data_IF_720963002749
#
_entry.id   IF_720963002749
#
_cell.length_a   1.000
_cell.length_b   1.000
_cell.length_c   1.000
_cell.angle_alpha   90.00
_cell.angle_beta   90.00
_cell.angle_gamma   90.00
#
_symmetry.space_group_name_H-M   'P 1'
#
loop_
_entity.id
_entity.type
_entity.pdbx_description
1 polymer ?
#
# COMPACT_ATOMS: atom_id res chain seq x y z
N UNK A 1 -5.75 30.87 0.65
CA UNK A 1 -6.56 30.09 0.53
C UNK A 1 -6.37 28.45 -0.22
N UNK A 2 -5.55 27.51 -0.23
CA UNK A 2 -5.36 26.46 -0.53
C UNK A 2 -6.10 25.12 -0.24
N UNK A 3 -7.02 25.20 -0.80
CA UNK A 3 -7.13 24.28 -1.81
C UNK A 3 -8.08 22.70 -1.75
N UNK A 4 -9.03 22.36 -2.25
CA UNK A 4 -10.31 21.44 -2.00
C UNK A 4 -9.48 20.66 -1.72
N UNK A 5 -9.30 19.44 -0.59
CA UNK A 5 -8.85 18.34 -0.97
C UNK A 5 -9.94 17.48 -1.37
N UNK A 6 -9.28 16.92 -2.23
CA UNK A 6 -10.08 15.73 -2.98
C UNK A 6 -10.55 14.76 -2.11
N UNK A 7 -11.02 13.79 -2.60
CA UNK A 7 -12.00 12.68 -1.45
C UNK A 7 -10.54 12.06 -1.55
N UNK A 8 -10.66 10.83 -0.30
CA UNK A 8 -10.03 9.71 -0.33
C UNK A 8 -9.08 9.18 -1.64
N UNK A 9 -7.69 9.01 -1.77
CA UNK A 9 -7.39 8.59 -2.76
C UNK A 9 -6.40 7.23 -2.63
N UNK A 10 -6.62 6.07 -3.37
CA UNK A 10 -6.29 4.79 -3.31
C UNK A 10 -4.64 5.01 -3.94
N UNK A 11 -4.05 4.33 -2.87
CA UNK A 11 -2.24 4.48 -2.54
C UNK A 11 -1.81 3.25 -2.41
N UNK A 12 -1.36 2.86 -3.04
CA UNK A 12 -0.36 1.67 -3.12
C UNK A 12 1.09 1.84 -2.91
N UNK A 13 1.44 1.35 -1.70
CA UNK A 13 3.17 1.58 -1.69
C UNK A 13 4.04 0.17 -1.59
N UNK A 14 4.78 0.11 -2.42
CA UNK A 14 6.22 -0.66 -1.97
C UNK A 14 6.81 -0.81 -1.20
N UNK A 15 7.33 -1.87 -0.06
CA UNK A 15 8.56 -1.94 1.22
C UNK A 15 7.96 -1.29 2.27
N UNK A 16 6.93 -1.83 2.68
CA UNK A 16 6.28 -0.96 4.52
C UNK A 16 6.86 -1.70 5.23
N UNK A 17 8.23 -2.34 5.20
CA UNK A 17 9.09 -2.70 6.54
C UNK A 17 8.67 -1.79 7.73
N UNK A 18 8.79 -2.09 8.83
CA UNK A 18 8.54 -0.77 10.00
C UNK A 18 9.93 -0.69 10.16
N UNK A 19 10.20 0.53 10.71
CA UNK A 19 11.57 1.46 10.53
C UNK A 19 11.72 2.43 8.95
N UNK A 20 11.48 1.72 8.07
CA UNK A 20 11.31 2.13 6.95
C UNK A 20 11.22 3.35 6.16
N UNK A 21 11.24 4.42 4.95
CA UNK A 21 10.50 5.32 4.66
C UNK A 21 8.99 4.54 3.97
N UNK A 22 9.02 3.80 3.10
CA UNK A 22 7.42 2.80 2.76
C UNK A 22 6.57 2.74 4.08
N UNK A 23 7.03 2.58 4.64
CA UNK A 23 6.63 2.11 6.44
C UNK A 23 5.81 3.72 6.75
N UNK A 24 6.65 4.99 7.11
CA UNK A 24 6.91 5.79 7.03
C UNK A 24 5.55 6.24 6.33
N UNK A 25 5.65 6.24 5.53
CA UNK A 25 4.21 6.53 4.17
C UNK A 25 2.84 6.13 4.32
N UNK A 26 3.32 4.67 4.43
CA UNK A 26 2.14 4.26 4.57
C UNK A 26 1.17 4.55 5.67
N UNK A 27 2.24 5.27 6.78
CA UNK A 27 1.29 5.64 8.02
C UNK A 27 0.56 6.89 8.25
N UNK A 28 1.14 7.89 7.13
CA UNK A 28 1.28 9.13 7.06
C UNK A 28 0.02 9.26 6.18
N UNK A 29 -0.29 8.36 5.07
CA UNK A 29 -1.56 8.20 4.17
C UNK A 29 -2.70 8.04 4.37
N UNK A 30 -2.50 7.08 5.35
CA UNK A 30 -3.47 6.31 6.42
C UNK A 30 -4.29 7.19 7.23
N UNK A 31 -2.98 7.95 8.11
CA UNK A 31 -3.18 8.65 9.06
C UNK A 31 -4.08 10.42 8.30
N UNK A 32 -4.06 10.33 7.39
CA UNK A 32 -4.84 11.20 6.23
C UNK A 32 -6.16 10.56 5.75
N UNK A 33 -6.50 9.55 5.93
CA UNK A 33 -7.61 9.54 5.51
C UNK A 33 -7.76 8.65 4.14
N UNK A 34 -6.81 8.57 3.40
CA UNK A 34 -6.53 7.74 2.24
C UNK A 34 -6.57 6.14 2.21
N UNK A 35 -6.59 5.53 1.24
CA UNK A 35 -7.03 3.70 0.96
C UNK A 35 -5.65 3.69 0.92
N UNK A 36 -4.57 3.32 1.73
CA UNK A 36 -3.58 2.58 1.44
C UNK A 36 -3.35 1.26 1.65
N UNK A 37 -3.20 0.78 -0.04
CA UNK A 37 -2.50 -0.76 0.38
C UNK A 37 -0.54 -1.10 0.47
N UNK A 38 -0.59 -1.51 1.93
CA UNK A 38 1.10 -1.33 1.61
C UNK A 38 1.34 -2.94 1.43
N UNK A 39 2.12 -3.32 0.58
CA UNK A 39 3.22 -4.32 0.36
C UNK A 39 4.73 -4.68 1.47
N UNK A 40 4.65 -5.84 2.19
CA UNK A 40 5.86 -6.13 2.21
C UNK A 40 5.98 -7.58 2.04
N UNK A 41 7.28 -7.91 2.15
CA UNK A 41 7.92 -9.84 2.03
C UNK A 41 7.31 -10.43 3.36
N UNK A 42 7.61 -10.09 3.88
CA UNK A 42 7.39 -10.99 5.23
C UNK A 42 6.10 -11.01 5.77
N UNK A 43 5.20 -12.48 5.61
CA UNK A 43 4.09 -12.41 6.02
C UNK A 43 3.83 -11.64 7.73
N UNK A 44 4.93 -12.08 8.45
CA UNK A 44 5.03 -11.10 10.13
C UNK A 44 4.12 -9.47 9.78
N UNK A 45 5.18 -8.81 9.25
CA UNK A 45 4.47 -7.50 9.03
C UNK A 45 3.68 -7.24 8.15
N UNK A 46 2.79 -7.75 6.97
CA UNK A 46 1.86 -8.10 6.05
C UNK A 46 0.47 -8.06 7.17
N UNK A 47 1.09 -8.92 8.37
CA UNK A 47 -0.11 -9.03 9.20
C UNK A 47 -0.13 -8.07 10.48
N UNK A 48 0.74 -7.53 10.82
CA UNK A 48 1.68 -5.98 11.36
C UNK A 48 0.97 -4.71 10.81
N UNK A 49 0.44 -5.01 9.33
CA UNK A 49 0.31 -3.75 8.63
C UNK A 49 -1.59 -3.91 8.76
N UNK A 50 -2.29 -4.98 8.94
CA UNK A 50 -3.29 -4.96 8.94
C UNK A 50 -3.58 -4.89 10.12
N UNK A 51 -2.95 -5.03 11.44
CA UNK A 51 -3.53 -4.63 12.52
C UNK A 51 -3.60 -2.84 12.76
N UNK A 52 -2.49 -3.12 12.03
CA UNK A 52 -2.57 -1.18 11.90
C UNK A 52 -3.98 -0.72 11.21
N UNK A 53 -4.86 -1.61 10.74
CA UNK A 53 -5.99 -0.82 9.83
C UNK A 53 -5.93 -0.86 8.63
N UNK A 54 -4.75 -1.08 8.07
CA UNK A 54 -4.19 -1.00 6.46
C UNK A 54 -4.90 -2.36 5.51
N UNK A 55 -5.27 -1.87 4.40
CA UNK A 55 -4.81 -3.04 3.74
C UNK A 55 -4.00 -3.67 3.35
N UNK A 56 -3.00 -4.74 3.63
CA UNK A 56 -1.88 -5.33 3.06
C UNK A 56 -1.87 -6.31 2.42
N UNK A 57 -0.66 -6.44 1.42
CA UNK A 57 -0.61 -7.76 0.19
C UNK A 57 0.95 -7.99 0.54
N UNK A 58 1.17 -9.45 0.41
CA UNK A 58 2.57 -9.89 -0.08
C UNK A 58 3.01 -9.42 -0.98
N UNK A 59 4.46 -8.75 -1.65
CA UNK A 59 5.01 -8.51 -2.75
C UNK A 59 6.63 -8.97 -2.38
N UNK A 60 7.25 -9.52 -3.37
CA UNK A 60 8.69 -9.76 -3.95
C UNK A 60 8.22 -9.28 -5.00
N UNK A 61 8.99 -8.06 -5.27
CA UNK A 61 9.15 -7.13 -6.57
C UNK A 61 10.27 -7.69 -7.77
N UNK A 62 10.89 -8.81 -7.17
CA UNK A 62 11.98 -9.34 -7.84
C UNK A 62 11.28 -10.85 -8.78
N UNK A 63 10.18 -10.87 -8.23
CA UNK A 63 9.91 -12.03 -8.26
C UNK A 63 8.01 -11.72 -9.50
N UNK A 64 8.01 -12.43 -10.64
CA UNK A 64 6.88 -11.90 -11.73
C UNK A 64 5.76 -12.90 -11.42
N UNK A 65 5.85 -13.66 -10.86
CA UNK A 65 4.64 -14.52 -10.12
C UNK A 65 3.96 -13.67 -9.11
N UNK A 66 4.62 -13.19 -7.88
CA UNK A 66 4.26 -12.62 -6.40
C UNK A 66 3.57 -11.35 -7.21
N UNK A 67 4.32 -10.39 -8.36
CA UNK A 67 4.08 -9.25 -8.84
C UNK A 67 2.28 -9.11 -9.30
N UNK A 68 2.14 -10.31 -10.49
CA UNK A 68 1.13 -10.86 -11.00
C UNK A 68 0.03 -10.77 -10.38
N UNK A 69 0.35 -11.45 -9.04
CA UNK A 69 -0.42 -12.01 -7.71
C UNK A 69 -1.37 -10.75 -7.28
N UNK A 70 -0.08 -9.38 -6.94
CA UNK A 70 -0.20 -8.56 -5.85
C UNK A 70 -1.37 -7.95 -6.96
N UNK A 71 -0.85 -7.52 -8.33
CA UNK A 71 -1.63 -6.82 -9.44
C UNK A 71 -3.29 -7.00 -9.59
N UNK A 72 -2.99 -8.32 -9.36
CA UNK A 72 -4.58 -9.03 -9.79
C UNK A 72 -5.24 -8.79 -8.55
N UNK A 73 -4.71 -8.58 -7.19
CA UNK A 73 -5.47 -8.43 -5.67
C UNK A 73 -5.81 -6.75 -5.90
N UNK A 74 -4.83 -6.13 -5.76
CA UNK A 74 -4.64 -4.56 -6.04
C UNK A 74 -6.03 -4.38 -6.92
N UNK A 75 -5.95 -4.59 -8.35
CA UNK A 75 -7.62 -4.40 -9.31
C UNK A 75 -8.84 -5.06 -8.21
N UNK A 76 -8.62 -5.83 -7.65
CA UNK A 76 -9.92 -7.17 -7.43
C UNK A 76 -10.50 -6.00 -6.22
N UNK A 77 -9.54 -5.27 -5.23
CA UNK A 77 -10.07 -4.60 -3.98
C UNK A 77 -10.20 -3.31 -3.99
N UNK A 78 -10.36 -2.66 -5.50
CA UNK A 78 -10.47 -1.36 -5.35
C UNK A 78 -11.04 -1.36 -7.14
N UNK A 79 -11.71 -2.20 -7.74
CA UNK A 79 -12.37 -2.22 -8.74
C UNK A 79 -11.85 -1.48 -10.07
N UNK A 80 -10.40 -2.03 -10.12
CA UNK A 80 -9.33 -1.27 -11.08
C UNK A 80 -8.41 -0.08 -11.30
N UNK A 81 -8.84 0.75 -9.84
CA UNK A 81 -8.78 1.96 -10.15
C UNK A 81 -7.49 2.11 -8.72
N UNK A 82 -6.61 3.16 -9.25
CA UNK A 82 -5.43 3.00 -8.42
C UNK A 82 -4.93 5.04 -8.72
N UNK A 83 -4.44 5.47 -7.91
CA UNK A 83 -4.29 6.94 -8.11
C UNK A 83 -3.05 7.40 -7.75
N UNK A 84 -2.51 6.62 -6.84
CA UNK A 84 -1.12 6.56 -6.48
C UNK A 84 -0.33 5.36 -6.29
N UNK A 85 0.90 5.30 -6.81
CA UNK A 85 1.83 3.55 -7.01
C UNK A 85 3.29 4.82 -6.09
N UNK A 86 3.54 4.24 -5.28
CA UNK A 86 4.88 4.74 -4.54
C UNK A 86 5.98 3.23 -4.65
N UNK A 87 6.76 3.45 -5.49
CA UNK A 87 7.55 2.36 -5.56
C UNK A 87 9.03 2.47 -4.69
N UNK A 88 9.04 1.77 -3.92
CA UNK A 88 9.81 2.08 -2.84
C UNK A 88 10.51 0.56 -2.59
N UNK A 89 10.54 -0.26 -2.59
CA UNK A 89 10.97 -1.90 -2.52
C UNK A 89 11.59 -2.23 -3.77
#
# INVERSE_FOLDING_TARGET
MISQTEGPKIVLITGCTPGGIGYALARAFHAKGHIVIATARREEVVRLLRNDGMIALPLEVTNQDSITSCVNEVARITDGQLDILINNA
#
